data_IF_770902364869
#
_entry.id   IF_770902364869
#
_cell.length_a   1.000
_cell.length_b   1.000
_cell.length_c   1.000
_cell.angle_alpha   90.00
_cell.angle_beta   90.00
_cell.angle_gamma   90.00
#
_symmetry.space_group_name_H-M   'P 1'
#
loop_
_entity.id
_entity.type
_entity.pdbx_description
1 polymer ?
#
# COMPACT_ATOMS: atom_id res chain seq x y z
N UNK A 1 0.67 -64.73 6.74
CA UNK A 1 1.80 -64.14 5.00
C UNK A 1 1.77 -62.24 5.23
N UNK A 2 2.34 -61.74 5.29
CA UNK A 2 2.71 -60.29 5.85
C UNK A 2 1.68 -59.11 4.67
N UNK A 3 0.64 -58.62 5.82
CA UNK A 3 0.44 -57.52 5.37
C UNK A 3 0.94 -56.44 5.82
N UNK A 4 1.76 -55.38 4.89
CA UNK A 4 1.78 -53.57 5.07
C UNK A 4 1.77 -53.28 3.69
N UNK A 5 0.93 -52.46 3.88
CA UNK A 5 1.11 -50.84 3.20
C UNK A 5 0.33 -49.80 4.38
N UNK A 6 0.97 -48.85 4.74
CA UNK A 6 0.84 -47.50 3.60
C UNK A 6 2.20 -46.63 3.93
N UNK A 7 2.97 -46.46 2.49
CA UNK A 7 3.92 -45.38 2.18
C UNK A 7 3.17 -43.85 1.59
N UNK A 8 2.32 -43.16 3.02
CA UNK A 8 1.42 -42.40 2.10
C UNK A 8 1.82 -40.74 2.98
N UNK A 9 2.46 -40.27 3.69
CA UNK A 9 2.39 -39.51 4.52
C UNK A 9 4.27 -38.55 4.89
N UNK A 10 4.54 -38.42 3.55
CA UNK A 10 6.20 -37.45 3.86
C UNK A 10 6.28 -36.14 2.64
N UNK A 11 4.98 -35.61 2.04
CA UNK A 11 5.17 -34.63 1.09
C UNK A 11 4.10 -33.61 1.33
N UNK A 12 3.82 -33.19 2.93
CA UNK A 12 2.96 -31.60 3.21
C UNK A 12 3.84 -31.18 4.27
N UNK A 13 4.91 -31.08 4.63
CA UNK A 13 5.05 -29.99 5.25
C UNK A 13 6.06 -28.68 4.73
N UNK A 14 7.00 -28.99 3.67
CA UNK A 14 7.44 -28.01 2.91
C UNK A 14 6.87 -26.91 2.26
N UNK A 15 5.87 -27.56 1.59
CA UNK A 15 4.53 -26.43 1.14
C UNK A 15 4.02 -25.48 1.90
N UNK A 16 3.85 -26.02 2.82
CA UNK A 16 2.92 -25.09 4.21
C UNK A 16 4.15 -24.09 4.55
N UNK A 17 5.17 -24.43 4.66
CA UNK A 17 6.73 -23.58 5.29
C UNK A 17 6.56 -22.63 3.92
N UNK A 18 6.49 -22.41 2.46
CA UNK A 18 6.62 -21.75 1.36
C UNK A 18 5.67 -21.11 1.88
N UNK A 19 4.43 -20.74 1.84
CA UNK A 19 3.15 -20.11 2.24
C UNK A 19 3.67 -19.47 3.38
N UNK A 20 3.99 -19.72 4.46
CA UNK A 20 3.81 -18.55 5.55
C UNK A 20 5.48 -17.80 5.16
N UNK A 21 6.69 -18.13 4.16
CA UNK A 21 7.46 -17.20 4.50
C UNK A 21 7.07 -16.16 3.40
N UNK A 22 6.92 -16.68 2.25
CA UNK A 22 6.44 -15.56 1.11
C UNK A 22 5.36 -14.47 1.70
N UNK A 23 4.33 -15.16 2.62
CA UNK A 23 2.91 -14.27 3.11
C UNK A 23 3.45 -13.18 4.07
N UNK A 24 4.86 -13.46 4.67
CA UNK A 24 5.05 -12.51 5.94
C UNK A 24 6.55 -11.76 5.41
N UNK A 25 7.31 -12.39 3.75
CA UNK A 25 7.59 -11.51 3.46
C UNK A 25 7.19 -10.13 2.17
N UNK A 26 6.23 -11.18 1.91
CA UNK A 26 5.13 -10.07 1.16
C UNK A 26 4.59 -8.75 2.16
N UNK A 27 4.28 -8.85 3.31
CA UNK A 27 3.55 -8.11 4.03
C UNK A 27 4.98 -7.41 4.66
N UNK A 28 5.66 -7.50 5.16
CA UNK A 28 6.90 -6.92 5.37
C UNK A 28 7.13 -5.98 4.25
N UNK A 29 7.23 -6.25 2.82
CA UNK A 29 7.37 -5.11 1.72
C UNK A 29 6.29 -4.70 1.23
N UNK A 30 4.49 -5.02 1.75
CA UNK A 30 3.89 -4.12 1.84
C UNK A 30 3.60 -2.92 2.35
N UNK A 31 3.88 -3.28 3.92
CA UNK A 31 4.05 -2.14 4.98
C UNK A 31 5.02 -1.56 4.69
N UNK A 32 6.85 -1.58 4.31
CA UNK A 32 7.73 -1.10 4.13
C UNK A 32 7.24 -0.11 2.70
N UNK A 33 6.30 -0.35 1.89
CA UNK A 33 6.17 0.24 0.41
C UNK A 33 5.33 1.43 0.76
N UNK A 34 3.85 0.97 1.95
CA UNK A 34 3.11 2.07 2.12
C UNK A 34 3.39 3.34 3.00
N UNK A 35 4.62 2.78 3.89
CA UNK A 35 5.67 3.76 4.95
C UNK A 35 6.69 4.37 4.25
N UNK A 36 6.47 3.92 3.12
CA UNK A 36 7.99 4.87 2.44
C UNK A 36 7.38 5.91 1.34
N UNK A 37 6.09 5.69 0.77
CA UNK A 37 4.80 6.53 0.04
C UNK A 37 4.47 7.77 0.85
N UNK A 38 4.16 7.45 2.42
CA UNK A 38 3.59 8.52 3.27
C UNK A 38 4.64 9.12 3.73
N UNK A 39 6.11 8.51 3.47
CA UNK A 39 7.01 9.39 4.20
C UNK A 39 7.51 10.51 3.06
N UNK A 40 7.47 10.13 1.33
CA UNK A 40 7.51 11.18 0.71
C UNK A 40 6.79 12.02 0.29
N UNK A 41 5.31 11.43 0.31
CA UNK A 41 4.01 12.25 0.19
C UNK A 41 3.58 13.65 1.05
N UNK A 42 3.80 13.06 2.36
CA UNK A 42 3.22 13.35 3.83
C UNK A 42 2.16 13.65 3.09
N UNK A 43 1.06 12.59 2.58
CA UNK A 43 -0.44 12.64 2.40
C UNK A 43 -0.88 11.60 3.68
N UNK A 44 -1.88 12.15 4.00
CA UNK A 44 -2.57 10.92 5.35
C UNK A 44 -4.02 10.21 4.09
N UNK A 45 -4.43 9.80 3.76
CA UNK A 45 -5.54 9.23 2.97
C UNK A 45 -6.77 9.08 3.78
N UNK A 46 -7.57 9.50 3.33
CA UNK A 46 -8.71 8.94 3.57
C UNK A 46 -9.38 7.77 3.19
N UNK A 47 -9.71 6.38 3.97
CA UNK A 47 -9.72 5.12 2.94
C UNK A 47 -10.87 4.89 3.53
N UNK A 48 -12.08 5.67 3.99
CA UNK A 48 -13.68 5.52 4.31
C UNK A 48 -13.92 5.91 3.04
N UNK A 49 -13.77 6.78 2.17
CA UNK A 49 -14.47 7.66 1.01
C UNK A 49 -14.52 6.33 -0.20
N UNK A 50 -15.49 7.31 -0.76
CA UNK A 50 -15.63 5.95 -2.12
C UNK A 50 -15.05 5.76 -3.00
N UNK A 51 -15.03 4.79 -3.58
CA UNK A 51 -13.37 4.19 -4.28
C UNK A 51 -13.10 5.16 -5.46
N UNK A 52 -14.44 6.30 -6.53
CA UNK A 52 -13.95 6.91 -7.29
C UNK A 52 -13.44 8.14 -6.04
N UNK A 53 -12.92 8.55 -5.45
CA UNK A 53 -12.99 9.78 -4.57
C UNK A 53 -11.47 9.85 -3.70
N UNK A 54 -10.71 10.38 -4.42
CA UNK A 54 -9.04 11.04 -3.94
C UNK A 54 -9.62 11.90 -2.67
N UNK A 55 -9.51 11.55 -1.73
CA UNK A 55 -9.78 11.82 -0.22
C UNK A 55 -8.59 12.08 0.43
N UNK A 56 -7.84 12.91 1.15
CA UNK A 56 -6.54 13.19 1.42
C UNK A 56 -6.35 14.49 2.56
N UNK A 57 -5.57 14.54 3.59
CA UNK A 57 -5.33 15.52 4.09
C UNK A 57 -3.47 15.36 3.71
N UNK A 58 -2.96 16.84 3.57
CA UNK A 58 -1.50 16.66 3.44
C UNK A 58 -0.87 16.87 4.70
N UNK A 59 -0.10 16.52 5.61
CA UNK A 59 0.37 16.73 6.66
C UNK A 59 1.21 18.06 6.63
N UNK A 60 1.30 18.82 5.69
CA UNK A 60 2.36 19.70 5.54
C UNK A 60 2.35 20.88 6.88
N UNK A 61 3.14 20.79 8.17
CA UNK A 61 2.62 21.79 9.00
C UNK A 61 4.26 23.02 9.33
N UNK A 62 5.05 22.86 7.92
CA UNK A 62 6.31 23.96 8.40
C UNK A 62 6.20 25.06 7.09
N UNK A 63 4.91 25.77 7.33
CA UNK A 63 4.97 27.13 6.48
C UNK A 63 3.78 27.52 6.78
N UNK A 64 3.72 29.23 6.41
CA UNK A 64 2.01 29.51 6.36
C UNK A 64 1.57 29.45 5.70
N UNK A 65 1.20 28.34 4.36
CA UNK A 65 0.58 27.78 3.69
C UNK A 65 -0.15 26.92 4.89
N UNK A 66 -1.39 26.96 5.20
CA UNK A 66 -2.78 26.10 5.80
C UNK A 66 -2.86 24.35 4.91
N UNK A 67 -2.40 23.68 5.58
CA UNK A 67 -2.48 22.39 4.67
C UNK A 67 -4.00 22.55 4.43
N UNK A 68 -4.57 22.36 3.19
CA UNK A 68 -5.23 22.36 2.48
C UNK A 68 -5.90 20.58 2.38
N UNK A 69 -7.27 20.45 2.40
CA UNK A 69 -7.74 18.69 1.80
C UNK A 69 -8.14 18.62 0.29
N UNK A 70 -6.84 17.69 0.29
CA UNK A 70 -7.28 17.21 -1.13
C UNK A 70 -8.82 16.77 -1.18
N UNK A 71 -9.62 17.24 -2.65
CA UNK A 71 -10.51 16.09 -2.79
C UNK A 71 -10.43 16.23 -4.79
N UNK A 72 -10.44 15.24 -4.80
CA UNK A 72 -10.57 14.87 -6.24
C UNK A 72 -11.81 13.66 -7.00
N UNK A 73 -11.70 13.79 -7.53
CA UNK A 73 -12.78 13.02 -8.17
C UNK A 73 -12.31 11.73 -9.70
N UNK A 74 -11.81 11.21 -9.36
CA UNK A 74 -10.83 10.16 -10.01
C UNK A 74 -12.05 9.62 -11.74
N UNK A 75 -13.14 9.69 -11.56
CA UNK A 75 -13.76 9.62 -12.54
C UNK A 75 -14.44 10.53 -13.30
N UNK A 76 -13.64 11.60 -12.90
CA UNK A 76 -13.73 12.58 -14.06
C UNK A 76 -12.39 13.21 -14.49
N UNK A 77 -11.33 12.92 -13.57
CA UNK A 77 -10.12 13.60 -13.87
C UNK A 77 -9.28 12.52 -14.88
N UNK A 78 -8.39 13.07 -15.73
CA UNK A 78 -7.56 11.99 -15.58
C UNK A 78 -6.13 11.50 -14.86
N UNK A 79 -5.82 9.95 -15.32
CA UNK A 79 -5.15 9.78 -14.21
C UNK A 79 -3.54 10.87 -14.50
N UNK A 80 -3.22 11.03 -15.29
CA UNK A 80 -2.14 12.10 -15.36
C UNK A 80 -2.32 13.15 -14.82
N UNK A 81 -3.29 13.94 -14.92
CA UNK A 81 -3.89 14.97 -14.05
C UNK A 81 -3.95 14.87 -12.34
N UNK A 82 -4.28 13.78 -11.78
CA UNK A 82 -4.26 13.21 -10.66
C UNK A 82 -2.66 13.08 -10.31
N UNK A 83 -1.73 12.39 -10.89
CA UNK A 83 -0.85 12.55 -10.79
C UNK A 83 0.35 13.45 -10.77
N UNK A 84 0.45 14.33 -11.49
CA UNK A 84 0.86 15.54 -12.19
C UNK A 84 0.40 16.37 -10.82
N UNK A 85 -0.69 16.81 -10.34
CA UNK A 85 -1.20 17.18 -9.26
C UNK A 85 -1.02 16.78 -7.65
N UNK A 86 -0.78 15.63 -7.16
CA UNK A 86 -0.74 15.24 -6.52
C UNK A 86 1.12 15.11 -6.15
N UNK A 87 1.86 15.27 -7.21
CA UNK A 87 3.24 15.13 -7.62
C UNK A 87 3.99 17.45 -6.65
N UNK A 88 3.36 17.62 -7.53
CA UNK A 88 2.82 19.10 -7.34
C UNK A 88 3.05 19.78 -5.84
N UNK A 89 2.20 18.99 -4.65
CA UNK A 89 2.15 18.90 -3.40
C UNK A 89 3.14 18.69 -2.62
N UNK A 90 3.92 17.88 -3.20
CA UNK A 90 5.07 17.67 -2.71
C UNK A 90 6.59 18.17 -2.55
N UNK A 91 6.78 19.01 -1.52
CA UNK A 91 8.10 19.78 -1.57
C UNK A 91 9.42 20.02 -2.22
N UNK A 92 9.84 20.46 -3.08
CA UNK A 92 11.17 19.79 -3.86
C UNK A 92 12.48 20.73 -3.25
N UNK A 93 12.14 21.45 -2.49
CA UNK A 93 13.46 21.84 -1.38
C UNK A 93 14.14 20.59 -0.71
N UNK A 94 15.37 20.93 -1.36
CA UNK A 94 16.87 20.22 -0.86
C UNK A 94 17.00 20.76 0.78
#
# INVERSE_FOLDING_TARGET
MAGALPEGSALRPQAQADVGVTFFSLAILSRYVAQLYHRISKIEWDYESEPGMIKGKPLVHHGPSVAQPIHLDSTQLSKKFISDYLWSLVDTKW
#
